data_IF_877692903481
#
_entry.id   IF_877692903481
#
_cell.length_a   1.000
_cell.length_b   1.000
_cell.length_c   1.000
_cell.angle_alpha   90.00
_cell.angle_beta   90.00
_cell.angle_gamma   90.00
#
_symmetry.space_group_name_H-M   'P 1'
#
loop_
_entity.id
_entity.type
_entity.pdbx_description
1 polymer ?
#
# COMPACT_ATOMS: atom_id res chain seq x y z
N UNK A 1 8.52 -8.47 12.39
CA UNK A 1 7.29 -8.25 12.44
C UNK A 1 6.68 -9.11 13.60
N UNK A 2 6.29 -8.74 14.38
CA UNK A 2 5.60 -9.33 15.05
C UNK A 2 3.89 -10.25 14.75
N UNK A 3 3.87 -11.61 14.49
CA UNK A 3 2.69 -12.04 14.19
C UNK A 3 1.47 -12.16 15.22
N UNK A 4 1.87 -12.29 16.39
CA UNK A 4 1.35 -12.80 17.67
C UNK A 4 0.62 -12.39 17.19
N UNK A 5 0.37 -10.57 17.29
CA UNK A 5 -1.02 -9.93 17.77
C UNK A 5 -1.95 -10.04 16.76
N UNK A 6 -1.51 -10.01 15.49
CA UNK A 6 -1.98 -9.64 14.40
C UNK A 6 -3.16 -11.56 14.19
N UNK A 7 -2.92 -12.46 14.80
CA UNK A 7 -3.64 -13.79 14.71
C UNK A 7 -4.58 -13.68 14.81
N UNK A 8 -5.56 -13.07 15.97
CA UNK A 8 -6.61 -13.07 16.25
C UNK A 8 -7.36 -12.05 15.11
N UNK A 9 -6.77 -10.80 14.56
CA UNK A 9 -7.32 -10.06 13.41
C UNK A 9 -7.48 -11.26 12.41
N UNK A 10 -6.75 -12.29 12.26
CA UNK A 10 -6.39 -13.02 10.92
C UNK A 10 -8.29 -14.10 11.03
N UNK A 11 -8.46 -14.46 12.63
CA UNK A 11 -9.44 -15.56 12.66
C UNK A 11 -10.94 -14.92 11.81
N UNK A 12 -10.78 -13.64 11.79
CA UNK A 12 -11.95 -12.73 11.34
C UNK A 12 -11.75 -12.55 10.04
N UNK A 13 -10.71 -12.62 9.11
CA UNK A 13 -10.67 -12.56 8.27
C UNK A 13 -10.55 -10.71 7.99
N UNK A 14 -10.15 -10.21 8.64
CA UNK A 14 -9.79 -8.65 8.92
C UNK A 14 -8.80 -8.14 8.42
N UNK A 15 -7.32 -9.15 8.54
CA UNK A 15 -6.22 -8.85 7.93
C UNK A 15 -5.36 -9.64 7.17
N UNK A 16 -4.46 -8.96 6.51
CA UNK A 16 -3.72 -9.99 5.55
C UNK A 16 -2.62 -10.14 6.00
N UNK A 17 -2.45 -11.63 5.71
CA UNK A 17 -1.53 -12.28 7.04
C UNK A 17 -1.26 -13.85 5.94
N UNK A 18 0.47 -14.06 5.57
CA UNK A 18 1.29 -13.08 6.59
C UNK A 18 1.93 -12.10 6.35
N UNK A 19 2.32 -11.21 6.78
CA UNK A 19 3.17 -10.11 6.38
C UNK A 19 4.63 -10.35 6.29
N UNK A 20 5.28 -10.07 4.84
CA UNK A 20 6.37 -10.10 4.69
C UNK A 20 6.69 -8.75 4.95
N UNK A 21 8.24 -8.76 5.41
CA UNK A 21 8.84 -7.77 5.37
C UNK A 21 10.48 -7.77 4.60
N UNK A 22 10.86 -7.00 3.93
CA UNK A 22 11.95 -6.58 3.01
C UNK A 22 12.47 -5.62 3.25
N UNK A 23 13.63 -5.75 3.52
CA UNK A 23 14.57 -4.68 3.97
C UNK A 23 15.69 -4.64 3.12
N UNK A 24 15.81 -2.89 2.13
CA UNK A 24 16.29 -2.40 0.97
C UNK A 24 17.29 -1.56 0.95
N UNK A 25 18.31 -1.58 0.53
CA UNK A 25 19.43 -0.61 1.00
C UNK A 25 19.07 0.56 0.12
N UNK A 26 18.53 1.49 0.00
CA UNK A 26 18.68 2.64 0.06
C UNK A 26 16.71 2.72 -0.91
N UNK A 27 15.89 4.22 -1.20
CA UNK A 27 14.85 4.44 -1.20
C UNK A 27 14.76 4.24 -2.80
N UNK A 28 15.62 4.04 -3.25
CA UNK A 28 14.78 3.82 -5.02
C UNK A 28 15.27 2.33 -5.44
N UNK A 29 15.37 1.55 -4.66
CA UNK A 29 14.98 0.42 -4.94
C UNK A 29 13.87 0.09 -4.06
N UNK A 30 13.47 0.25 -2.68
CA UNK A 30 12.27 0.36 -2.46
C UNK A 30 11.10 0.61 -3.02
N UNK A 31 11.26 2.21 -3.83
CA UNK A 31 10.42 2.47 -4.49
C UNK A 31 10.18 1.55 -6.40
N UNK A 32 11.36 0.85 -6.52
CA UNK A 32 11.13 0.16 -7.64
C UNK A 32 10.78 -1.02 -7.07
N UNK A 33 10.68 -1.96 -6.29
CA UNK A 33 10.36 -3.24 -5.91
C UNK A 33 8.73 -2.72 -5.74
N UNK A 34 8.55 -1.81 -5.26
CA UNK A 34 6.83 -1.55 -4.71
C UNK A 34 5.98 -1.49 -6.31
N UNK A 35 6.94 -0.93 -6.95
CA UNK A 35 6.13 -0.67 -8.39
C UNK A 35 6.43 -1.96 -8.96
N UNK A 36 7.20 -3.00 -9.06
CA UNK A 36 7.46 -4.27 -9.34
C UNK A 36 5.90 -5.67 -8.63
N UNK A 37 6.12 -4.86 -7.85
CA UNK A 37 5.02 -6.03 -7.01
C UNK A 37 3.94 -6.02 -6.88
N UNK A 38 3.41 -4.25 -7.16
CA UNK A 38 1.94 -3.78 -7.55
C UNK A 38 1.65 -4.61 -9.52
N UNK A 39 2.23 -4.47 -9.65
CA UNK A 39 1.97 -5.06 -11.21
C UNK A 39 2.33 -7.13 -11.33
N UNK A 40 2.62 -7.23 -10.44
CA UNK A 40 2.69 -8.76 -10.50
C UNK A 40 1.39 -9.31 -9.67
N UNK A 41 0.84 -8.71 -8.52
CA UNK A 41 -0.47 -8.68 -7.93
C UNK A 41 -1.53 -8.25 -8.60
N UNK A 42 -1.08 -7.11 -9.49
CA UNK A 42 -2.15 -6.81 -10.30
C UNK A 42 -2.47 -7.86 -10.97
N UNK A 43 -1.56 -8.29 -12.19
CA UNK A 43 -1.73 -9.57 -12.52
C UNK A 43 -3.06 -10.43 -12.51
N UNK A 44 -1.78 -11.22 -11.14
CA UNK A 44 -2.64 -12.28 -10.56
C UNK A 44 -4.05 -11.96 -9.88
N UNK A 45 -4.33 -10.75 -9.76
CA UNK A 45 -5.58 -10.22 -9.43
C UNK A 45 -6.73 -10.18 -10.52
N UNK A 46 -6.35 -10.09 -11.78
CA UNK A 46 -7.16 -9.76 -13.02
C UNK A 46 -7.49 -10.59 -13.62
N UNK A 47 -6.23 -11.84 -13.42
CA UNK A 47 -6.73 -13.24 -14.12
C UNK A 47 -7.65 -13.72 -13.36
N UNK A 48 -7.88 -13.59 -11.64
CA UNK A 48 -8.66 -13.93 -11.24
C UNK A 48 -10.33 -13.39 -11.45
N UNK A 49 -9.93 -12.01 -11.50
CA UNK A 49 -11.51 -11.24 -12.16
C UNK A 49 -12.21 -11.92 -13.08
N UNK A 50 -11.12 -12.00 -14.32
CA UNK A 50 -11.63 -12.95 -15.59
C UNK A 50 -12.19 -14.00 -15.68
N UNK A 51 -11.86 -14.84 -14.30
CA UNK A 51 -12.90 -16.07 -14.12
C UNK A 51 -13.56 -16.12 -13.31
N UNK A 52 -14.17 -15.07 -13.08
CA UNK A 52 -15.50 -14.85 -12.31
C UNK A 52 -15.15 -14.14 -10.83
N UNK A 53 -13.82 -14.59 -10.40
CA UNK A 53 -13.74 -13.82 -9.10
C UNK A 53 -14.20 -12.38 -8.80
N UNK A 54 -14.11 -12.07 -7.39
CA UNK A 54 -14.36 -10.51 -7.08
C UNK A 54 -12.87 -9.76 -7.76
N UNK A 55 -13.24 -8.30 -8.10
CA UNK A 55 -12.42 -7.07 -8.47
C UNK A 55 -11.62 -7.20 -7.41
N UNK A 56 -10.05 -6.80 -7.42
CA UNK A 56 -9.08 -6.29 -7.02
C UNK A 56 -8.23 -5.39 -7.82
N UNK A 57 -7.60 -4.24 -7.54
CA UNK A 57 -6.68 -3.58 -7.95
C UNK A 57 -5.96 -3.05 -6.70
N UNK A 58 -4.57 -3.96 -6.92
CA UNK A 58 -3.53 -3.80 -5.72
C UNK A 58 -2.99 -2.45 -5.60
N UNK A 59 -2.95 -1.93 -4.38
CA UNK A 59 -2.81 -0.41 -4.32
C UNK A 59 -1.15 -0.35 -3.06
N UNK A 60 -0.22 0.30 -3.49
CA UNK A 60 1.02 0.25 -2.93
C UNK A 60 0.75 1.67 -2.33
N UNK A 61 0.87 1.85 -1.38
CA UNK A 61 1.26 2.60 -0.12
C UNK A 61 2.75 3.30 0.38
N UNK A 62 2.65 4.00 0.09
CA UNK A 62 4.10 4.85 0.10
C UNK A 62 3.89 5.97 1.53
N UNK A 63 4.92 5.55 2.25
CA UNK A 63 4.70 6.74 3.28
C UNK A 63 6.52 7.46 3.62
N UNK A 64 5.91 8.50 3.10
CA UNK A 64 7.26 9.63 2.48
C UNK A 64 7.37 10.37 4.12
N UNK A 65 8.84 10.78 3.61
CA UNK A 65 9.04 11.74 4.91
C UNK A 65 8.96 12.62 4.80
N UNK A 66 8.44 13.68 6.52
CA UNK A 66 7.85 14.85 6.67
C UNK A 66 9.09 16.17 6.11
N UNK A 67 8.31 16.87 5.66
CA UNK A 67 9.40 18.28 4.92
C UNK A 67 10.58 19.12 5.81
N UNK A 68 11.12 18.94 6.04
CA UNK A 68 12.25 20.05 6.39
C UNK A 68 13.88 19.48 6.46
N UNK A 69 14.03 18.78 5.52
CA UNK A 69 15.74 18.23 5.34
C UNK A 69 15.58 17.73 3.83
N UNK A 70 16.55 18.66 3.36
CA UNK A 70 17.47 18.50 2.13
C UNK A 70 17.60 17.15 1.34
N UNK A 71 17.45 16.29 2.00
CA UNK A 71 17.42 14.89 1.51
C UNK A 71 16.29 13.88 1.60
N UNK A 72 15.39 14.59 2.08
CA UNK A 72 13.86 14.07 2.85
C UNK A 72 12.82 13.09 1.10
N UNK A 73 12.72 11.97 1.53
CA UNK A 73 12.13 12.03 0.49
C UNK A 73 10.54 11.88 0.74
N UNK A 74 10.03 13.47 0.44
CA UNK A 74 9.06 14.25 0.66
C UNK A 74 7.70 13.28 -0.39
N UNK A 75 6.61 13.70 -0.28
CA UNK A 75 5.35 12.67 -1.15
C UNK A 75 5.58 13.89 -2.71
N UNK A 76 6.32 15.54 -3.14
CA UNK A 76 6.28 15.58 -4.00
C UNK A 76 7.12 15.34 -4.89
N UNK A 77 8.74 14.60 -4.23
CA UNK A 77 9.69 13.76 -4.77
C UNK A 77 9.21 12.70 -4.83
N UNK A 78 8.39 11.63 -3.69
CA UNK A 78 7.88 10.24 -4.77
C UNK A 78 6.77 10.41 -6.00
N UNK A 79 5.96 11.45 -6.12
CA UNK A 79 5.40 11.31 -7.33
C UNK A 79 6.33 11.79 -8.63
N UNK A 80 6.92 12.74 -8.22
CA UNK A 80 7.97 13.04 -9.42
C UNK A 80 8.56 11.84 -9.58
N UNK A 81 9.67 11.28 -8.87
CA UNK A 81 10.04 9.81 -9.23
C UNK A 81 9.33 8.85 -10.28
N UNK A 82 7.89 8.71 -9.67
CA UNK A 82 7.47 7.56 -10.28
C UNK A 82 6.51 8.17 -11.83
N UNK A 83 6.35 9.58 -11.84
CA UNK A 83 6.01 9.84 -13.14
C UNK A 83 7.16 9.98 -14.23
N UNK A 84 8.48 10.70 -13.56
CA UNK A 84 9.62 9.80 -14.47
C UNK A 84 9.75 8.70 -15.17
N UNK A 85 9.55 7.97 -14.11
CA UNK A 85 9.55 6.19 -14.26
C UNK A 85 8.23 5.46 -14.83
N UNK A 86 7.60 6.61 -15.45
CA UNK A 86 6.11 6.19 -16.97
C UNK A 86 5.33 5.87 -16.08
N UNK A 87 4.71 6.06 -14.89
CA UNK A 87 3.93 5.71 -14.02
C UNK A 87 2.98 7.09 -14.83
N UNK A 88 1.69 6.75 -14.94
CA UNK A 88 0.53 7.90 -15.08
C UNK A 88 -0.08 8.57 -14.15
N UNK A 89 -0.06 10.17 -14.09
CA UNK A 89 -0.09 10.82 -13.13
C UNK A 89 -1.68 10.50 -12.65
N UNK A 90 -2.40 9.91 -13.16
CA UNK A 90 -3.91 9.42 -12.78
C UNK A 90 -3.90 8.21 -12.13
N UNK A 91 -2.94 7.62 -11.86
CA UNK A 91 -2.61 6.29 -11.05
C UNK A 91 -2.07 6.74 -9.68
N UNK A 92 -1.57 7.78 -9.17
CA UNK A 92 -1.33 8.44 -8.00
C UNK A 92 -1.89 9.40 -7.48
N UNK A 93 -2.10 9.06 -6.03
CA UNK A 93 -2.91 10.20 -5.46
C UNK A 93 -1.86 10.61 -3.64
N UNK A 94 -2.55 12.17 -3.14
CA UNK A 94 -1.45 11.70 -2.34
C UNK A 94 -3.07 12.47 -1.34
N UNK A 95 -2.09 11.50 -0.42
CA UNK A 95 -3.21 11.88 1.01
C UNK A 95 -2.24 12.38 2.39
N UNK A 96 -2.22 13.39 3.25
CA UNK A 96 -2.18 14.04 3.75
C UNK A 96 -2.57 14.68 4.84
N UNK A 97 -2.36 15.40 6.03
CA UNK A 97 -3.40 16.22 6.57
C UNK A 97 -3.97 17.03 6.25
N UNK A 98 -3.07 18.10 4.99
CA UNK A 98 -3.75 19.11 4.70
C UNK A 98 -4.31 18.75 2.65
N UNK A 99 -3.49 17.45 2.47
CA UNK A 99 -3.95 17.56 0.80
C UNK A 99 -4.45 16.14 1.06
N UNK A 100 -6.02 15.90 -0.10
CA UNK A 100 -6.82 14.81 0.31
C UNK A 100 -7.08 14.75 -1.22
N UNK A 101 -6.39 13.75 -1.69
CA UNK A 101 -6.68 13.61 -3.97
C UNK A 101 -7.90 12.36 -3.56
N UNK A 102 -7.78 11.99 -2.44
CA UNK A 102 -8.87 10.70 -2.98
C UNK A 102 -10.25 11.12 -1.98
N UNK A 103 -10.79 12.10 -1.63
CA UNK A 103 -11.90 12.85 -1.49
C UNK A 103 -13.22 12.52 -2.69
N UNK A 104 -12.99 12.07 -3.92
CA UNK A 104 -13.75 11.49 -4.62
C UNK A 104 -13.67 10.81 -5.32
N UNK A 105 -12.68 9.81 -4.86
CA UNK A 105 -12.38 8.46 -5.12
C UNK A 105 -13.22 7.33 -4.83
N UNK A 106 -13.58 6.69 -5.50
CA UNK A 106 -14.00 5.26 -4.96
C UNK A 106 -12.92 4.24 -5.54
N UNK A 107 -12.02 4.08 -4.24
CA UNK A 107 -10.87 2.94 -4.41
C UNK A 107 -11.46 1.50 -4.82
N UNK A 108 -12.04 1.07 -4.66
CA UNK A 108 -13.38 -0.35 -4.88
C UNK A 108 -13.83 -0.01 -6.36
N UNK A 109 -13.55 1.15 -6.36
CA UNK A 109 -14.58 0.94 -8.32
C UNK A 109 -13.44 0.36 -9.38
N UNK A 110 -14.15 -0.66 -9.94
CA UNK A 110 -13.28 -0.78 -11.30
C UNK A 110 -12.85 0.49 -12.31
N UNK A 111 -13.60 1.55 -12.21
CA UNK A 111 -13.23 2.50 -13.17
C UNK A 111 -12.14 3.53 -12.82
N UNK A 112 -12.08 3.36 -11.45
CA UNK A 112 -10.92 4.09 -10.55
C UNK A 112 -9.38 3.76 -10.95
N UNK A 113 -8.74 4.85 -11.21
CA UNK A 113 -7.51 4.20 -12.10
C UNK A 113 -6.09 4.08 -10.89
N UNK A 114 -6.48 4.47 -9.59
CA UNK A 114 -5.75 5.13 -8.80
C UNK A 114 -5.00 3.50 -8.27
N UNK A 115 -3.64 3.10 -7.99
CA UNK A 115 -2.46 2.22 -7.83
C UNK A 115 -1.81 2.60 -7.13
N UNK A 116 -1.34 4.00 -6.44
CA UNK A 116 -0.38 4.37 -6.07
C UNK A 116 -0.78 5.54 -4.77
N UNK A 117 -1.01 5.50 -3.74
CA UNK A 117 -1.30 6.40 -2.35
C UNK A 117 0.28 6.99 -2.10
N UNK A 118 0.59 8.29 -1.74
CA UNK A 118 1.65 8.74 -1.36
C UNK A 118 1.04 9.63 0.02
N UNK A 119 1.74 9.19 1.41
CA UNK A 119 1.31 9.63 2.53
C UNK A 119 2.09 10.01 3.61
N UNK A 120 1.91 11.15 4.42
CA UNK A 120 3.10 11.22 5.22
C UNK A 120 2.92 10.25 6.40
N UNK A 121 1.77 10.40 7.29
CA UNK A 121 1.75 9.67 8.30
C UNK A 121 0.29 9.20 8.42
N UNK A 122 0.29 7.50 7.87
CA UNK A 122 -0.79 7.03 7.51
C UNK A 122 -1.85 6.61 8.62
N UNK A 123 -1.31 6.21 10.07
CA UNK A 123 -2.31 6.68 11.21
C UNK A 123 -2.75 7.31 11.55
N UNK A 124 -2.65 8.46 11.36
CA UNK A 124 -2.80 9.81 12.02
C UNK A 124 -3.92 10.09 11.04
N UNK A 125 -4.20 9.46 9.69
CA UNK A 125 -4.91 9.85 8.51
C UNK A 125 -6.66 9.76 8.83
N UNK A 126 -6.31 8.06 9.49
CA UNK A 126 -7.66 7.91 10.12
C UNK A 126 -8.80 7.03 9.29
N UNK A 127 -8.38 6.56 8.16
CA UNK A 127 -8.58 6.19 6.79
C UNK A 127 -8.29 4.27 6.61
N UNK A 128 -9.14 3.71 5.69
CA UNK A 128 -8.61 2.35 5.71
C UNK A 128 -8.88 2.17 4.29
N UNK A 129 -8.17 1.38 3.31
CA UNK A 129 -7.87 0.74 2.17
C UNK A 129 -7.48 -0.65 1.75
N UNK A 130 -8.33 -1.47 1.54
CA UNK A 130 -8.62 -2.80 1.57
C UNK A 130 -7.78 -3.19 0.48
N UNK A 131 -7.93 -2.41 -0.58
CA UNK A 131 -6.90 -2.60 -2.02
C UNK A 131 -5.44 -1.94 -1.79
N UNK A 132 -5.14 -1.73 -0.53
CA UNK A 132 -3.85 -1.56 -0.19
C UNK A 132 -2.86 -2.79 0.09
N UNK A 133 -2.19 -3.75 -0.49
CA UNK A 133 -1.49 -4.71 -0.07
C UNK A 133 0.19 -4.25 -0.01
N UNK A 134 0.69 -3.31 -0.25
CA UNK A 134 1.99 -3.06 -0.23
C UNK A 134 2.37 -1.96 0.64
N UNK A 135 2.81 -1.91 1.52
CA UNK A 135 3.45 -0.78 2.42
C UNK A 135 5.04 -0.74 1.99
N UNK A 136 5.08 0.35 1.08
CA UNK A 136 6.58 1.16 1.25
C UNK A 136 6.93 2.11 2.02
N UNK A 137 7.80 2.05 3.04
CA UNK A 137 8.11 3.29 3.80
C UNK A 137 9.76 3.73 3.06
N UNK A 138 9.69 4.82 2.90
CA UNK A 138 10.97 5.62 2.96
C UNK A 138 11.20 6.82 4.12
N UNK A 139 10.82 6.71 4.52
CA UNK A 139 10.76 7.09 6.03
C UNK A 139 11.56 6.64 6.80
N UNK A 140 12.74 7.35 7.67
CA UNK A 140 14.38 7.11 8.09
C UNK A 140 14.19 6.17 8.84
N UNK A 141 13.30 5.91 9.71
CA UNK A 141 12.70 5.18 10.73
C UNK A 141 10.87 4.81 10.76
N UNK A 142 10.56 3.23 10.52
CA UNK A 142 9.28 3.01 10.58
C UNK A 142 9.27 2.00 11.78
N UNK A 143 8.96 1.74 12.56
CA UNK A 143 9.21 1.25 14.23
C UNK A 143 8.31 0.00 13.84
N UNK A 144 8.28 -1.35 14.26
CA UNK A 144 7.43 -2.70 14.35
C UNK A 144 5.78 -2.34 14.25
N UNK A 145 6.06 -1.65 15.60
CA UNK A 145 4.32 -1.30 16.12
C UNK A 145 3.68 -0.81 15.12
N UNK A 146 4.25 0.16 14.45
CA UNK A 146 3.63 1.21 13.19
C UNK A 146 3.21 0.64 12.59
N UNK A 147 4.14 -0.73 11.47
CA UNK A 147 4.05 -1.43 10.68
C UNK A 147 3.09 -2.21 11.08
N UNK A 148 2.69 -3.00 12.37
CA UNK A 148 1.95 -3.67 12.61
C UNK A 148 0.28 -2.60 12.50
N UNK A 149 0.02 -1.85 13.07
CA UNK A 149 -0.99 -0.78 13.20
C UNK A 149 -1.50 -0.92 11.91
N UNK A 150 -0.18 0.24 10.96
CA UNK A 150 -1.17 -0.18 9.43
C UNK A 150 -1.47 -1.24 8.70
N UNK A 151 -1.08 -2.22 8.96
CA UNK A 151 -1.23 -3.65 8.41
C UNK A 151 -2.93 -3.29 9.19
N UNK A 152 -3.09 -3.51 10.38
CA UNK A 152 -4.24 -3.90 11.24
C UNK A 152 -4.97 -3.02 10.81
N UNK A 153 -5.10 -1.68 10.65
CA UNK A 153 -6.14 -0.84 10.64
C UNK A 153 -6.68 -0.37 8.38
N UNK A 154 -5.71 -0.58 7.80
CA UNK A 154 -5.34 0.10 6.64
C UNK A 154 -5.23 -1.08 5.53
N UNK A 155 -4.29 -1.87 6.21
CA UNK A 155 -4.19 -3.71 4.73
C UNK A 155 -4.83 -4.34 5.07
N UNK A 156 -6.66 -3.96 4.93
CA UNK A 156 -7.36 -5.09 5.92
C UNK A 156 -7.46 -5.85 4.48
N UNK A 157 -8.30 -7.20 4.40
CA UNK A 157 -8.51 -7.79 3.33
C UNK A 157 -9.96 -7.09 2.60
N UNK A 158 -9.57 -7.44 1.21
CA UNK A 158 -10.79 -7.00 0.22
C UNK A 158 -12.45 -7.50 0.82
N UNK A 159 -13.41 -7.28 0.92
CA UNK A 159 -14.85 -7.75 1.62
C UNK A 159 -14.36 -8.80 2.03
N UNK A 160 -13.70 -8.29 3.83
CA UNK A 160 -13.69 -9.31 4.92
C UNK A 160 -13.83 -10.74 4.49
N UNK A 161 -13.31 -11.26 3.61
CA UNK A 161 -13.19 -12.79 3.59
C UNK A 161 -11.45 -12.77 2.20
N UNK A 162 -11.27 -14.42 2.82
CA UNK A 162 -9.54 -14.98 1.78
C UNK A 162 -9.97 -15.16 0.09
N UNK A 163 -8.94 -14.57 -0.18
CA UNK A 163 -9.04 -14.79 -2.21
C UNK A 163 -8.63 -15.51 -1.87
N UNK A 164 -8.64 -16.95 -3.56
CA UNK A 164 -7.86 -17.87 -3.84
C UNK A 164 -7.07 -18.10 -4.17
N UNK A 165 -6.35 -16.63 -4.51
CA UNK A 165 -5.08 -16.68 -4.74
C UNK A 165 -4.37 -16.25 -3.47
N UNK A 166 -3.38 -17.09 -2.88
CA UNK A 166 -2.52 -17.01 -1.72
C UNK A 166 -1.77 -15.50 -1.12
N UNK A 167 -1.00 -15.54 -2.67
CA UNK A 167 -0.75 -13.74 -2.55
C UNK A 167 -1.75 -12.78 -2.55
N UNK A 168 -2.94 -12.62 -2.48
CA UNK A 168 -3.43 -12.00 -2.62
C UNK A 168 -4.32 -11.71 -1.16
N UNK A 169 -3.64 -12.34 -0.27
CA UNK A 169 -3.98 -12.33 1.09
C UNK A 169 -3.04 -11.85 2.57
N UNK A 170 -1.95 -11.64 1.75
CA UNK A 170 -0.66 -11.06 2.38
C UNK A 170 -0.15 -9.56 2.29
N UNK A 171 0.26 -9.38 3.26
CA UNK A 171 0.38 -8.29 3.02
C UNK A 171 2.25 -7.82 2.83
N UNK A 172 2.71 -6.91 2.22
CA UNK A 172 4.03 -6.68 1.80
C UNK A 172 4.64 -5.52 2.33
N UNK A 173 5.70 -5.71 2.99
CA UNK A 173 6.05 -4.62 3.34
C UNK A 173 7.79 -4.48 3.16
N UNK A 174 8.11 -3.28 2.54
CA UNK A 174 9.37 -2.99 2.00
C UNK A 174 10.04 -1.59 2.44
N UNK A 175 11.04 -1.47 3.43
CA UNK A 175 12.20 -0.71 4.08
C UNK A 175 12.93 -0.07 3.49
#
# INVERSE_FOLDING_TARGET
ISIVDAIHLRQENMVKLPVFVMNRNNQLDVLNNAVQMQSILEAQAMAEYRNGGCYIRPIVLFQAQPKGKEDAATFEKIRTILVKNGIPAEQIAIKTADINELKNADLLSPNCPIRFIITVNALKEGWDCPFAYILASLANRTSQVDVEQIVGRILRLPYTRKHPVPALNMSYVLT
#
